data_IF_873013052808
#
_entry.id   IF_873013052808
#
_cell.length_a   1.000
_cell.length_b   1.000
_cell.length_c   1.000
_cell.angle_alpha   90.00
_cell.angle_beta   90.00
_cell.angle_gamma   90.00
#
_symmetry.space_group_name_H-M   'P 1'
#
loop_
_entity.id
_entity.type
_entity.pdbx_description
1 polymer ?
#
# COMPACT_ATOMS: atom_id res chain seq x y z
N UNK A 1 11.95 -3.74 18.55
CA UNK A 1 11.08 -4.68 17.08
C UNK A 1 10.32 -4.09 16.38
N UNK A 2 10.46 -4.60 15.27
CA UNK A 2 9.76 -4.35 13.97
C UNK A 2 8.79 -5.49 13.28
N UNK A 3 7.58 -5.10 13.14
CA UNK A 3 6.84 -5.99 12.19
C UNK A 3 6.07 -5.64 11.14
N UNK A 4 6.47 -6.36 9.97
CA UNK A 4 5.48 -5.83 8.69
C UNK A 4 5.02 -6.93 8.77
N UNK A 5 3.68 -5.99 7.90
CA UNK A 5 2.41 -7.25 8.02
C UNK A 5 1.78 -6.97 6.27
N UNK A 6 1.75 -8.22 5.78
CA UNK A 6 0.85 -8.30 4.53
C UNK A 6 -0.49 -9.26 4.72
N UNK A 7 -1.23 -8.43 4.75
CA UNK A 7 -3.04 -9.10 4.96
C UNK A 7 -3.25 -10.22 3.94
N UNK A 8 -2.69 -10.25 2.87
CA UNK A 8 -2.83 -11.43 1.84
C UNK A 8 -2.18 -12.47 1.85
N UNK A 9 -0.64 -12.26 2.52
CA UNK A 9 0.02 -13.28 1.97
C UNK A 9 0.01 -14.04 3.35
N UNK A 10 -0.17 -13.16 4.31
CA UNK A 10 -0.47 -14.25 5.95
C UNK A 10 -1.80 -14.50 6.21
N UNK A 11 -3.02 -14.62 5.59
CA UNK A 11 -4.00 -14.88 5.49
C UNK A 11 -4.37 -16.22 4.71
N UNK A 12 -3.50 -16.23 3.86
CA UNK A 12 -3.64 -17.51 2.99
C UNK A 12 -2.60 -18.66 3.39
N UNK A 13 -2.12 -18.48 4.23
CA UNK A 13 -0.68 -19.40 4.83
C UNK A 13 -0.88 -19.79 6.04
N UNK A 14 -1.23 -19.23 7.33
CA UNK A 14 -1.56 -19.24 8.23
C UNK A 14 -2.42 -19.25 9.04
N UNK A 15 -3.63 -18.80 8.42
CA UNK A 15 -5.02 -18.34 8.84
C UNK A 15 -4.88 -17.84 9.65
N UNK A 16 -3.75 -16.88 10.75
CA UNK A 16 -4.18 -16.04 11.43
C UNK A 16 -3.31 -14.57 11.22
N UNK A 17 -3.32 -13.59 11.19
CA UNK A 17 -2.23 -12.43 10.94
C UNK A 17 -2.50 -12.04 12.55
N UNK A 18 -1.31 -12.33 13.21
CA UNK A 18 -0.75 -11.71 14.18
C UNK A 18 -0.68 -10.17 14.51
N UNK A 19 -0.93 -9.52 13.74
CA UNK A 19 -0.53 -7.94 13.49
C UNK A 19 -1.31 -6.93 14.96
N UNK A 20 -2.59 -7.61 14.96
CA UNK A 20 -3.15 -7.22 16.45
C UNK A 20 -2.37 -7.45 17.52
N UNK A 21 -2.10 -8.50 17.80
CA UNK A 21 -1.17 -8.98 18.99
C UNK A 21 0.44 -8.23 19.46
N UNK A 22 0.67 -7.94 17.68
CA UNK A 22 2.46 -7.48 17.91
C UNK A 22 2.18 -6.07 18.55
N UNK A 23 0.48 -5.26 17.84
CA UNK A 23 0.49 -4.06 18.23
C UNK A 23 -0.08 -3.68 19.53
N UNK A 24 -0.78 -4.53 20.22
CA UNK A 24 -1.17 -4.73 21.79
C UNK A 24 0.06 -4.99 22.65
N UNK A 25 1.72 -5.74 21.95
CA UNK A 25 2.40 -6.22 22.68
C UNK A 25 3.27 -4.74 23.12
N UNK A 26 2.61 -4.02 21.83
CA UNK A 26 3.91 -2.36 21.58
C UNK A 26 4.99 -2.57 21.10
N UNK A 27 4.68 -3.44 19.82
CA UNK A 27 5.65 -3.75 18.39
C UNK A 27 5.45 -2.88 17.54
N UNK A 28 6.73 -2.19 16.92
CA UNK A 28 6.04 -1.45 15.83
C UNK A 28 4.95 -1.99 14.28
N UNK A 29 4.13 -2.06 14.35
CA UNK A 29 3.50 -2.72 13.13
C UNK A 29 3.50 -1.69 11.82
N UNK A 30 4.13 -1.91 10.71
CA UNK A 30 4.11 -1.47 9.53
C UNK A 30 3.48 -2.34 8.49
N UNK A 31 3.00 -1.66 7.12
CA UNK A 31 2.46 -2.76 6.31
C UNK A 31 3.46 -3.37 5.10
N UNK A 32 3.08 -3.74 4.23
CA UNK A 32 3.58 -4.61 3.31
C UNK A 32 2.65 -5.26 2.08
N UNK A 33 3.10 -5.33 1.21
CA UNK A 33 2.24 -6.10 0.23
C UNK A 33 2.76 -7.51 -0.15
N UNK A 34 3.66 -8.20 0.38
CA UNK A 34 4.63 -9.14 0.06
C UNK A 34 5.10 -9.26 -1.21
N UNK A 35 4.53 -10.42 -1.83
CA UNK A 35 4.62 -11.19 -3.20
C UNK A 35 3.41 -10.45 -4.21
N UNK A 36 3.66 -10.26 -5.34
CA UNK A 36 3.28 -10.02 -6.48
C UNK A 36 2.62 -10.87 -6.74
N UNK A 37 2.88 -11.88 -7.14
CA UNK A 37 2.71 -13.18 -7.54
C UNK A 37 0.92 -13.75 -7.47
N UNK A 38 0.64 -13.56 -6.15
CA UNK A 38 -1.04 -13.64 -5.47
C UNK A 38 -1.85 -13.17 -5.88
N UNK A 39 -1.52 -11.21 -5.75
CA UNK A 39 -2.29 -10.55 -5.02
C UNK A 39 -2.28 -9.22 -5.88
N UNK A 40 -2.97 -8.35 -5.33
CA UNK A 40 -2.98 -7.22 -5.92
C UNK A 40 -1.79 -6.20 -5.15
N UNK A 41 -1.15 -5.40 -6.14
CA UNK A 41 0.38 -4.28 -5.56
C UNK A 41 -0.64 -3.16 -5.30
N UNK A 42 -1.84 -3.40 -4.33
CA UNK A 42 -2.31 -2.29 -3.89
C UNK A 42 -2.70 -1.71 -2.43
N UNK A 43 -1.70 -0.49 -2.21
CA UNK A 43 -1.64 -0.10 -0.63
C UNK A 43 -3.14 0.02 0.12
N UNK A 44 -4.14 0.61 -1.04
CA UNK A 44 -5.40 0.55 -0.28
C UNK A 44 -6.49 -0.15 -0.01
N UNK A 45 -6.30 -1.28 -0.92
CA UNK A 45 -6.46 -2.91 -0.92
C UNK A 45 -6.10 -3.46 0.31
N UNK A 46 -4.88 -3.01 0.71
CA UNK A 46 -4.59 -3.29 2.21
C UNK A 46 -4.61 -3.28 3.46
N UNK A 47 -4.82 -2.18 2.83
CA UNK A 47 -5.41 -1.18 4.81
C UNK A 47 -6.38 -1.79 4.29
N UNK A 48 -7.59 -1.20 3.58
CA UNK A 48 -9.30 -2.09 3.55
C UNK A 48 -9.15 -3.17 4.40
N UNK A 49 -8.48 -4.36 4.11
CA UNK A 49 -8.47 -5.53 4.25
C UNK A 49 -7.87 -5.42 5.52
N UNK A 50 -6.40 -5.39 6.37
CA UNK A 50 -6.59 -5.02 7.43
C UNK A 50 -7.81 -4.86 8.77
N UNK A 51 -8.11 -3.35 7.93
CA UNK A 51 -9.64 -2.92 8.70
C UNK A 51 -10.18 -3.95 9.19
N UNK A 52 -10.91 -4.84 7.77
CA UNK A 52 -11.64 -5.73 7.76
C UNK A 52 -11.45 -6.83 8.73
N UNK A 53 -10.17 -7.78 8.39
CA UNK A 53 -10.25 -8.91 9.59
C UNK A 53 -9.57 -8.18 10.76
N UNK A 54 -9.09 -6.87 11.14
CA UNK A 54 -9.72 -6.08 12.48
C UNK A 54 -10.80 -6.61 13.20
N UNK A 55 -11.70 -6.09 12.34
CA UNK A 55 -13.09 -5.96 12.96
C UNK A 55 -13.49 -7.64 13.06
N UNK A 56 -13.39 -8.49 11.90
CA UNK A 56 -13.70 -9.97 12.11
C UNK A 56 -13.24 -10.42 13.65
N UNK A 57 -11.92 -10.46 13.71
CA UNK A 57 -11.20 -11.29 14.59
C UNK A 57 -11.57 -10.26 16.23
N UNK A 58 -11.51 -9.30 16.23
CA UNK A 58 -11.96 -8.79 17.38
C UNK A 58 -12.79 -8.19 17.98
N UNK A 59 -14.16 -8.41 16.57
CA UNK A 59 -15.44 -7.63 16.81
C UNK A 59 -15.70 -6.48 17.36
N UNK A 60 -14.63 -5.51 16.99
CA UNK A 60 -14.55 -4.01 17.15
C UNK A 60 -13.89 -4.01 18.58
N UNK A 61 -13.76 -4.55 19.42
CA UNK A 61 -12.69 -4.50 20.53
C UNK A 61 -11.59 -3.95 20.49
N UNK A 62 -10.74 -3.76 19.52
CA UNK A 62 -9.59 -3.33 19.47
C UNK A 62 -9.51 -2.21 18.08
N UNK A 63 -9.15 -1.22 18.77
CA UNK A 63 -9.38 -0.01 17.55
C UNK A 63 -8.19 0.15 16.57
N UNK A 64 -8.23 -0.59 15.38
CA UNK A 64 -7.61 0.08 14.44
C UNK A 64 -8.35 1.28 13.54
N UNK A 65 -7.99 2.42 14.37
CA UNK A 65 -8.70 3.65 13.21
C UNK A 65 -7.68 3.62 11.41
N UNK A 66 -8.65 4.43 10.75
CA UNK A 66 -8.01 4.53 9.42
C UNK A 66 -6.90 5.30 9.30
N UNK A 67 -6.60 6.54 10.20
CA UNK A 67 -5.39 7.23 10.58
C UNK A 67 -4.68 6.12 10.95
N UNK A 68 -4.52 5.11 11.34
CA UNK A 68 -3.72 4.38 12.08
C UNK A 68 -2.84 3.48 10.75
N UNK A 69 -4.20 2.95 10.05
CA UNK A 69 -3.65 2.14 8.76
C UNK A 69 -2.72 3.03 8.02
N UNK A 70 -3.18 4.33 7.41
CA UNK A 70 -2.20 5.25 6.81
C UNK A 70 -1.04 5.65 7.14
N UNK A 71 -0.82 5.74 8.63
CA UNK A 71 0.14 6.04 8.96
C UNK A 71 1.44 4.60 9.22
N UNK A 72 0.43 3.38 9.42
CA UNK A 72 1.60 1.79 8.98
C UNK A 72 1.80 1.93 7.48
N UNK A 73 0.79 2.90 6.60
CA UNK A 73 1.60 2.55 5.06
C UNK A 73 2.38 3.79 4.73
N UNK A 74 3.05 4.76 5.85
CA UNK A 74 3.84 5.82 5.67
C UNK A 74 4.45 5.96 6.31
N UNK A 75 4.51 6.36 7.88
CA UNK A 75 5.13 7.32 8.35
C UNK A 75 6.00 5.83 9.28
N UNK A 76 5.05 4.68 9.68
CA UNK A 76 5.41 3.51 10.37
C UNK A 76 6.68 2.35 9.37
N UNK A 77 6.00 2.54 8.31
CA UNK A 77 7.27 1.78 7.41
C UNK A 77 8.31 3.09 7.04
N UNK A 78 8.26 3.91 7.35
CA UNK A 78 9.83 4.74 7.34
C UNK A 78 10.58 4.90 8.70
N UNK A 79 9.83 4.09 9.31
CA UNK A 79 10.17 4.13 10.93
C UNK A 79 10.78 2.36 10.90
N UNK A 80 9.98 1.72 10.58
CA UNK A 80 10.70 0.50 10.37
C UNK A 80 11.85 0.29 9.32
N UNK A 81 12.12 0.94 8.32
CA UNK A 81 13.33 0.87 7.84
C UNK A 81 14.45 1.91 7.77
N UNK A 82 14.10 2.84 9.13
CA UNK A 82 15.10 3.45 9.57
C UNK A 82 15.02 5.13 8.59
N UNK A 83 14.34 5.29 8.40
CA UNK A 83 13.89 6.39 6.90
C UNK A 83 12.90 7.30 7.44
N UNK A 84 13.05 7.78 8.80
CA UNK A 84 11.24 8.18 9.37
C UNK A 84 12.14 10.39 9.11
N UNK A 85 13.24 10.23 9.35
CA UNK A 85 13.74 11.41 9.52
C UNK A 85 14.26 11.97 8.17
N UNK A 86 14.09 11.27 6.96
CA UNK A 86 14.17 11.17 5.83
C UNK A 86 12.70 11.62 4.78
N UNK A 87 11.84 10.32 4.87
CA UNK A 87 10.44 10.59 4.78
C UNK A 87 9.24 10.18 5.54
N UNK A 88 8.22 9.73 4.93
CA UNK A 88 7.08 9.00 5.32
C UNK A 88 5.68 10.20 6.33
N UNK A 89 6.66 11.17 5.77
CA UNK A 89 5.53 12.46 6.34
C UNK A 89 5.55 13.90 5.67
N UNK A 90 4.44 14.29 5.56
CA UNK A 90 4.44 15.82 4.98
C UNK A 90 5.31 16.70 5.81
N UNK A 91 6.59 16.60 6.44
CA UNK A 91 7.31 17.23 7.46
C UNK A 91 8.25 18.15 6.58
N UNK A 92 8.20 19.60 6.53
CA UNK A 92 9.01 20.78 6.30
C UNK A 92 10.98 19.87 6.66
N UNK A 93 11.37 20.01 5.23
CA UNK A 93 12.67 19.50 5.72
C UNK A 93 13.39 17.88 5.09
N UNK A 94 11.84 16.81 4.95
CA UNK A 94 12.25 15.87 4.49
C UNK A 94 11.74 15.74 2.75
N UNK A 95 12.19 14.35 2.55
CA UNK A 95 12.25 14.59 1.04
C UNK A 95 10.65 14.63 0.57
N UNK A 96 10.46 14.95 -0.48
CA UNK A 96 9.30 15.29 -1.34
C UNK A 96 8.73 13.63 -1.90
N UNK A 97 8.35 12.83 -1.02
CA UNK A 97 7.95 11.36 -1.86
C UNK A 97 6.36 11.74 -1.32
N UNK A 98 5.86 12.15 -2.12
CA UNK A 98 4.14 12.74 -2.37
C UNK A 98 3.06 12.10 -3.25
N UNK A 99 1.93 11.62 -2.83
CA UNK A 99 1.27 10.89 -4.22
C UNK A 99 -0.03 12.20 -3.47
N UNK A 100 -1.05 11.71 -4.90
CA UNK A 100 -2.34 12.90 -4.86
C UNK A 100 -3.26 12.64 -5.03
N UNK A 101 -4.03 12.03 -4.30
CA UNK A 101 -5.65 11.30 -4.47
C UNK A 101 -6.43 12.46 -5.02
N UNK A 102 -7.64 11.65 -5.88
CA UNK A 102 -8.81 12.79 -6.10
C UNK A 102 -9.98 11.74 -5.40
N UNK A 103 -10.56 12.96 -4.51
CA UNK A 103 -11.80 12.50 -3.75
C UNK A 103 -12.46 12.80 -4.80
N UNK A 104 -12.79 13.32 -5.68
CA UNK A 104 -14.22 13.84 -6.27
C UNK A 104 -14.42 12.56 -7.58
N UNK A 105 -14.72 11.65 -7.51
CA UNK A 105 -15.34 10.63 -7.74
C UNK A 105 -16.73 9.85 -7.45
N UNK A 106 -17.49 9.23 -8.38
CA UNK A 106 -18.37 8.87 -7.71
C UNK A 106 -18.43 7.85 -6.77
N UNK A 107 -17.43 7.11 -7.04
CA UNK A 107 -17.09 6.14 -5.33
C UNK A 107 -16.76 6.58 -4.02
N UNK A 108 -15.98 7.79 -4.45
CA UNK A 108 -15.13 8.22 -3.11
C UNK A 108 -15.82 8.59 -2.02
N UNK A 109 -17.70 9.09 -2.09
CA UNK A 109 -18.47 10.22 -1.82
C UNK A 109 -17.73 11.94 -1.60
N UNK A 110 -18.25 12.56 -1.02
CA UNK A 110 -18.17 13.96 -0.68
C UNK A 110 -17.59 14.64 0.47
N UNK A 111 -17.85 13.47 1.66
CA UNK A 111 -18.29 14.67 3.12
C UNK A 111 -17.27 13.60 3.92
N UNK A 112 -16.92 12.94 3.57
CA UNK A 112 -16.16 12.23 5.45
C UNK A 112 -14.96 12.60 5.56
N UNK A 113 -14.17 12.03 6.58
CA UNK A 113 -12.93 11.75 6.91
C UNK A 113 -11.98 11.67 5.69
N UNK A 114 -10.83 12.27 5.42
CA UNK A 114 -9.79 12.04 4.45
C UNK A 114 -9.55 10.34 4.63
N UNK A 115 -8.81 10.07 5.99
CA UNK A 115 -8.41 8.57 6.08
C UNK A 115 -9.67 8.27 5.74
N UNK A 116 -10.38 7.93 6.26
CA UNK A 116 -11.75 6.94 5.78
C UNK A 116 -11.98 7.11 4.46
N UNK A 117 -12.04 7.68 3.53
CA UNK A 117 -11.96 7.88 2.52
C UNK A 117 -10.91 7.11 1.72
N UNK A 118 -9.29 7.54 2.09
CA UNK A 118 -8.18 6.27 1.54
C UNK A 118 -8.81 5.33 2.18
N UNK A 119 -8.79 4.65 2.69
CA UNK A 119 -8.88 3.16 3.55
C UNK A 119 -10.19 2.31 2.82
N UNK A 120 -11.08 3.75 2.77
CA UNK A 120 -12.42 2.79 2.50
C UNK A 120 -12.63 2.55 1.00
N UNK A 121 -12.42 3.67 0.39
CA UNK A 121 -12.89 3.88 -0.93
C UNK A 121 -11.60 4.34 -2.39
N UNK A 122 -10.69 4.37 -1.95
CA UNK A 122 -9.58 4.87 -2.51
C UNK A 122 -9.01 3.25 -3.51
N UNK A 123 -8.96 3.52 -4.70
CA UNK A 123 -8.29 2.89 -5.84
C UNK A 123 -6.92 3.56 -6.83
N UNK A 124 -6.35 2.62 -6.64
CA UNK A 124 -5.18 3.04 -7.90
C UNK A 124 -5.14 4.19 -8.84
N UNK A 125 -6.66 3.81 -9.38
CA UNK A 125 -6.81 5.14 -10.74
C UNK A 125 -7.32 6.40 -10.30
N UNK A 126 -7.42 6.71 -8.40
CA UNK A 126 -7.70 7.89 -7.95
C UNK A 126 -5.83 8.72 -7.79
N UNK A 127 -5.15 7.92 -7.97
CA UNK A 127 -4.09 8.64 -7.57
C UNK A 127 -3.76 9.37 -8.90
N UNK A 128 -3.58 10.62 -8.99
CA UNK A 128 -3.33 11.62 -10.04
C UNK A 128 -1.91 12.13 -9.95
N UNK A 129 -1.36 12.20 -8.76
CA UNK A 129 0.42 11.97 -8.82
C UNK A 129 1.19 11.33 -8.10
N UNK A 130 2.21 11.15 -8.68
CA UNK A 130 3.48 10.29 -7.83
C UNK A 130 4.25 11.30 -7.97
N UNK A 131 5.09 11.44 -6.62
CA UNK A 131 6.33 12.26 -6.50
C UNK A 131 7.28 11.57 -5.37
N UNK A 132 8.39 11.26 -5.75
CA UNK A 132 9.58 10.94 -5.49
C UNK A 132 10.62 11.56 -5.06
N UNK A 133 11.13 12.15 -4.24
CA UNK A 133 12.52 12.82 -3.84
C UNK A 133 11.97 14.16 -4.64
N UNK A 134 10.86 14.50 -4.96
CA UNK A 134 10.32 16.13 -5.65
C UNK A 134 10.87 15.92 -7.50
N UNK A 135 10.47 14.32 -7.40
CA UNK A 135 10.94 14.12 -9.16
C UNK A 135 8.99 13.89 -9.30
N UNK A 136 8.21 13.95 -10.23
CA UNK A 136 7.12 13.66 -10.57
C UNK A 136 7.20 12.14 -11.57
N UNK A 137 7.08 11.38 -11.23
CA UNK A 137 6.56 10.08 -12.00
C UNK A 137 5.51 9.74 -12.38
N UNK A 138 4.64 10.03 -11.68
CA UNK A 138 3.33 9.65 -12.76
C UNK A 138 2.40 11.11 -12.65
N UNK A 139 1.85 11.06 -13.53
CA UNK A 139 0.48 12.65 -13.63
C UNK A 139 -0.63 11.68 -14.44
N UNK A 140 -1.69 12.01 -13.64
CA UNK A 140 -2.90 11.91 -14.74
C UNK A 140 -2.77 10.76 -15.84
N UNK A 141 -2.35 9.50 -15.29
CA UNK A 141 -2.57 8.23 -16.13
C UNK A 141 -1.34 7.95 -16.97
N UNK A 142 -0.12 9.17 -17.03
CA UNK A 142 1.07 9.52 -17.57
C UNK A 142 2.29 9.18 -16.50
N UNK A 143 2.90 8.22 -17.28
CA UNK A 143 4.39 7.76 -16.61
C UNK A 143 5.34 8.83 -16.93
N UNK A 144 6.14 9.57 -16.36
CA UNK A 144 7.24 10.90 -16.94
C UNK A 144 8.62 10.20 -17.26
N UNK A 145 8.99 9.42 -16.45
CA UNK A 145 10.64 8.48 -16.20
C UNK A 145 10.50 7.47 -16.93
N UNK A 146 9.22 6.92 -17.66
CA UNK A 146 9.53 5.16 -18.35
C UNK A 146 8.59 5.41 -19.63
N UNK A 147 9.25 4.64 -20.79
CA UNK A 147 8.17 4.06 -21.81
C UNK A 147 7.35 3.10 -21.19
N UNK A 148 6.31 3.71 -20.66
CA UNK A 148 5.24 2.27 -20.49
C UNK A 148 4.87 1.30 -21.63
N UNK A 149 4.68 1.34 -22.89
CA UNK A 149 4.75 0.29 -23.83
C UNK A 149 5.57 -0.04 -23.94
N UNK A 150 7.00 0.36 -24.24
CA UNK A 150 8.11 -0.54 -23.84
C UNK A 150 7.96 -1.27 -22.61
N UNK A 151 7.66 -1.19 -21.87
CA UNK A 151 7.48 -1.75 -20.05
C UNK A 151 6.59 -2.61 -20.43
N UNK A 152 5.76 -3.02 -21.08
CA UNK A 152 4.95 -3.60 -21.34
C UNK A 152 4.84 -4.96 -22.44
N UNK A 153 6.27 -4.45 -23.41
CA UNK A 153 6.57 -5.58 -24.54
C UNK A 153 7.46 -6.31 -24.10
N UNK A 154 8.45 -5.76 -23.29
CA UNK A 154 9.76 -6.14 -22.34
C UNK A 154 9.03 -7.19 -21.52
N UNK A 155 8.04 -6.86 -20.57
CA UNK A 155 7.36 -7.99 -19.85
C UNK A 155 6.69 -8.97 -20.62
N UNK A 156 6.18 -8.90 -21.80
CA UNK A 156 5.41 -9.95 -22.46
C UNK A 156 6.46 -10.94 -23.07
N UNK A 157 7.55 -10.55 -23.79
CA UNK A 157 8.72 -11.03 -23.80
C UNK A 157 9.40 -12.21 -22.81
N UNK A 158 9.57 -11.40 -21.54
CA UNK A 158 9.99 -12.12 -20.53
C UNK A 158 9.43 -13.29 -20.09
N UNK A 159 7.75 -13.22 -20.11
CA UNK A 159 7.03 -14.35 -19.79
C UNK A 159 7.01 -14.85 -20.79
N UNK A 160 7.50 -15.14 -22.20
CA UNK A 160 7.24 -16.17 -23.04
C UNK A 160 8.68 -17.01 -23.16
N UNK A 161 9.53 -16.18 -22.83
CA UNK A 161 11.19 -16.53 -22.67
C UNK A 161 11.19 -17.53 -21.51
N UNK A 162 10.46 -17.32 -20.41
CA UNK A 162 10.46 -17.78 -19.04
C UNK A 162 9.32 -18.97 -19.90
N UNK A 163 8.53 -19.24 -20.36
CA UNK A 163 7.34 -19.81 -20.41
C UNK A 163 8.36 -21.30 -21.66
N UNK A 164 9.04 -20.49 -22.15
CA UNK A 164 9.84 -21.41 -23.59
C UNK A 164 10.72 -22.71 -22.66
N UNK A 165 11.33 -21.31 -21.98
CA UNK A 165 12.64 -22.55 -20.69
C UNK A 165 11.74 -23.33 -20.23
N UNK A 166 10.95 -23.11 -19.07
CA UNK A 166 10.12 -24.08 -18.44
C UNK A 166 9.67 -24.88 -18.74
N UNK A 167 9.33 -25.29 -20.51
CA UNK A 167 8.59 -25.93 -21.37
C UNK A 167 7.18 -26.10 -20.64
N UNK A 168 6.61 -25.08 -20.20
CA UNK A 168 5.11 -24.85 -19.94
C UNK A 168 4.33 -24.62 -21.11
N UNK A 169 2.82 -25.52 -21.09
CA UNK A 169 2.29 -25.18 -21.98
C UNK A 169 0.88 -24.12 -21.42
#
# INVERSE_FOLDING_TARGET
>A
MHYSTSPLGEAGRTGEMQFIEMMQAGVLVSMSIDNVTAERCDCFACMHMLQTVNKHRTGGKFKLTTKKLVEMATIDGARDLGFDKVTGSLTPGKRADIILVRTRSPHMGSDGDAYDALVQLAQPSDVALVMVDGRILHRNGEFTALDYDKLLADGAQSVAALKAKAKWS
#
